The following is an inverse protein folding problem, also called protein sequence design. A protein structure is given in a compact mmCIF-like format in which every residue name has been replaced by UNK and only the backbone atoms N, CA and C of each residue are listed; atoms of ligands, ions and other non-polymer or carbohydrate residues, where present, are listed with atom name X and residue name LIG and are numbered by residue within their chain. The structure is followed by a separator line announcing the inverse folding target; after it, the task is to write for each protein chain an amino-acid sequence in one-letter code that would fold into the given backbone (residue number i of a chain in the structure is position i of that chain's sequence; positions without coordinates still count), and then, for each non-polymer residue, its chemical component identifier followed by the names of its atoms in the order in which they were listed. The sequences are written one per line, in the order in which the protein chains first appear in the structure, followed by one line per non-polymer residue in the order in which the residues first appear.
data_IF_979358649243
#
_entry.id   IF_979358649243
#
_cell.length_a   1.000
_cell.length_b   1.000
_cell.length_c   1.000
_cell.angle_alpha   90.00
_cell.angle_beta   90.00
_cell.angle_gamma   90.00
#
_symmetry.space_group_name_H-M   'P 1'
#
loop_
_entity.id
_entity.type
_entity.pdbx_description
1 polymer ?
#
# COMPACT_ATOMS: atom_id res chain seq x y z
N UNK A 1 14.34 -10.14 23.32
CA UNK A 1 13.00 -11.58 22.74
C UNK A 1 11.76 -11.40 22.34
N UNK A 2 11.06 -10.27 23.29
CA UNK A 2 9.77 -10.21 22.84
C UNK A 2 9.75 -9.07 21.27
N UNK A 3 10.99 -8.05 21.33
CA UNK A 3 10.72 -7.27 20.41
C UNK A 3 11.34 -8.07 19.22
N UNK A 4 12.42 -9.00 18.94
CA UNK A 4 12.55 -9.57 18.16
C UNK A 4 12.08 -10.75 17.09
N UNK A 5 10.73 -10.64 18.14
CA UNK A 5 9.58 -11.51 17.50
C UNK A 5 8.81 -10.66 16.89
N UNK A 6 8.24 -9.76 17.54
CA UNK A 6 7.54 -8.38 16.95
C UNK A 6 8.62 -7.92 15.39
N UNK A 7 9.95 -7.69 15.57
CA UNK A 7 10.41 -7.65 14.25
C UNK A 7 10.25 -8.47 13.01
N UNK A 8 10.41 -9.46 13.38
CA UNK A 8 10.39 -10.76 12.36
C UNK A 8 8.91 -11.12 11.80
N UNK A 9 7.93 -10.45 12.66
CA UNK A 9 6.45 -10.58 12.09
C UNK A 9 6.12 -9.42 11.20
N UNK A 10 6.44 -8.14 12.04
CA UNK A 10 6.31 -7.13 10.95
C UNK A 10 7.70 -7.52 9.24
N UNK A 11 8.63 -7.86 9.54
CA UNK A 11 9.30 -7.97 8.68
C UNK A 11 8.53 -9.05 7.67
N UNK A 12 7.83 -9.78 8.08
CA UNK A 12 7.39 -10.85 7.32
C UNK A 12 5.83 -10.00 6.74
N UNK A 13 5.06 -9.66 7.52
CA UNK A 13 3.63 -8.45 6.46
C UNK A 13 4.50 -7.40 5.03
N UNK A 14 5.63 -7.24 6.00
CA UNK A 14 6.22 -5.68 5.06
C UNK A 14 6.87 -6.58 3.31
N UNK A 15 7.26 -7.78 3.64
CA UNK A 15 7.83 -9.00 2.55
C UNK A 15 6.35 -9.24 1.59
N UNK A 16 5.08 -9.50 1.86
CA UNK A 16 4.19 -9.56 1.66
C UNK A 16 3.37 -7.92 1.09
N UNK A 17 3.97 -7.45 1.46
CA UNK A 17 2.99 -5.72 0.65
C UNK A 17 3.89 -5.38 0.27
N UNK A 18 5.51 -5.64 -0.16
CA UNK A 18 6.43 -4.82 -1.34
C UNK A 18 5.97 -5.68 -2.18
N UNK A 19 6.06 -7.58 -2.22
CA UNK A 19 5.21 -8.03 -3.58
C UNK A 19 4.01 -7.80 -3.53
N UNK A 20 2.81 -7.23 -3.31
CA UNK A 20 1.65 -7.14 -3.77
C UNK A 20 1.53 -5.86 -4.89
N UNK A 21 2.47 -4.87 -3.82
CA UNK A 21 2.58 -3.19 -4.55
C UNK A 21 3.37 -3.56 -5.62
N UNK A 22 4.64 -4.48 -6.16
CA UNK A 22 5.20 -4.72 -7.14
C UNK A 22 4.34 -5.15 -8.15
N UNK A 23 3.60 -6.91 -8.31
CA UNK A 23 2.47 -7.26 -8.73
C UNK A 23 1.89 -6.05 -9.51
N UNK A 24 0.87 -5.12 -8.61
CA UNK A 24 -0.36 -4.41 -8.72
C UNK A 24 0.36 -3.54 -10.16
N UNK A 25 1.26 -2.75 -9.52
CA UNK A 25 2.26 -1.93 -10.95
C UNK A 25 2.66 -2.45 -11.90
N UNK A 26 3.31 -3.86 -11.82
CA UNK A 26 3.96 -3.88 -12.62
C UNK A 26 2.35 -4.90 -13.86
N UNK A 27 1.30 -5.10 -13.22
CA UNK A 27 -0.37 -5.00 -14.29
C UNK A 27 -0.33 -3.59 -14.89
N UNK A 28 -0.27 -3.20 -13.86
CA UNK A 28 -0.45 -0.92 -14.97
C UNK A 28 -0.13 -0.56 -15.36
N UNK A 29 1.48 -0.99 -15.33
CA UNK A 29 2.39 -1.08 -16.09
C UNK A 29 2.28 -1.40 -17.45
N UNK A 30 2.14 -2.69 -17.55
CA UNK A 30 1.64 -3.65 -18.58
C UNK A 30 0.45 -3.11 -19.61
N UNK A 31 -0.82 -2.99 -18.74
CA UNK A 31 -2.10 -2.15 -19.22
C UNK A 31 -1.85 -0.51 -20.11
N UNK A 32 -0.95 -0.18 -19.69
CA UNK A 32 -0.60 1.21 -19.87
C UNK A 32 0.15 1.15 -21.41
N UNK A 33 1.20 0.01 -21.03
CA UNK A 33 2.03 0.20 -22.37
C UNK A 33 1.18 -0.67 -23.69
N UNK A 34 0.03 -1.47 -23.53
CA UNK A 34 -0.35 -2.47 -24.20
C UNK A 34 -1.92 -1.52 -24.65
N UNK A 35 -2.21 -0.19 -23.77
CA UNK A 35 -3.09 0.95 -24.31
C UNK A 35 -2.42 1.54 -25.38
N UNK A 36 -1.40 2.15 -25.30
CA UNK A 36 -0.22 3.19 -25.91
C UNK A 36 -0.11 2.51 -27.16
N UNK A 37 -0.01 1.06 -27.76
CA UNK A 37 0.07 0.92 -28.80
C UNK A 37 -0.99 0.36 -29.74
N UNK A 38 -2.20 1.35 -28.88
CA UNK A 38 -3.64 1.26 -29.71
C UNK A 38 -4.18 2.44 -29.62
N UNK A 39 -3.37 3.72 -29.55
CA UNK A 39 -3.76 4.68 -29.35
C UNK A 39 -2.73 5.57 -29.83
N UNK A 40 -3.38 7.46 -30.87
CA UNK A 40 -2.71 7.54 -31.29
C UNK A 40 -1.63 8.94 -30.53
N UNK A 41 -0.58 9.06 -30.62
CA UNK A 41 0.27 9.72 -29.05
C UNK A 41 -0.02 10.81 -28.94
N UNK A 42 -1.16 11.59 -29.55
CA UNK A 42 -1.63 13.00 -29.32
C UNK A 42 -2.80 12.84 -28.33
N UNK A 43 -3.58 12.03 -28.41
CA UNK A 43 -4.59 11.29 -27.44
C UNK A 43 -4.10 10.86 -26.48
N UNK A 44 -3.09 10.14 -26.52
CA UNK A 44 -2.30 9.47 -25.36
C UNK A 44 -2.11 10.60 -23.87
N UNK A 45 -1.23 11.81 -24.82
CA UNK A 45 -0.69 12.77 -23.84
C UNK A 45 -1.75 13.21 -23.33
N UNK A 46 -3.20 13.53 -23.95
CA UNK A 46 -4.26 14.54 -23.56
C UNK A 46 -4.72 13.67 -21.87
N UNK A 47 -4.92 11.83 -22.36
CA UNK A 47 -5.06 10.93 -21.19
C UNK A 47 -4.29 11.19 -20.06
N UNK A 48 -2.93 11.10 -20.49
CA UNK A 48 -1.83 10.76 -19.53
C UNK A 48 -1.80 12.02 -18.21
N UNK A 49 -2.59 13.61 -18.93
CA UNK A 49 -2.22 14.22 -18.42
C UNK A 49 -3.32 14.76 -17.61
N UNK A 50 -4.45 14.17 -18.13
CA UNK A 50 -6.13 13.98 -17.16
C UNK A 50 -5.51 13.01 -16.24
N UNK A 51 -5.16 11.80 -16.30
CA UNK A 51 -4.93 11.23 -15.19
C UNK A 51 -4.00 11.54 -14.03
N UNK A 52 -2.61 11.95 -14.74
CA UNK A 52 -1.68 12.14 -13.75
C UNK A 52 -2.81 13.38 -12.37
N UNK A 53 -3.34 14.34 -13.43
CA UNK A 53 -4.55 15.45 -12.34
C UNK A 53 -4.85 14.91 -11.64
N UNK A 54 -5.99 13.88 -11.38
CA UNK A 54 -6.34 12.35 -10.97
C UNK A 54 -5.84 11.90 -9.99
N UNK A 55 -4.75 11.26 -10.03
CA UNK A 55 -4.03 10.75 -9.45
C UNK A 55 -3.72 11.60 -8.33
N UNK A 56 -3.00 12.87 -8.44
CA UNK A 56 -2.45 13.74 -7.80
C UNK A 56 -3.21 14.57 -6.88
N UNK A 57 -4.65 14.77 -7.08
CA UNK A 57 -6.15 15.18 -6.42
C UNK A 57 -6.39 13.78 -5.52
N UNK A 58 -6.42 12.69 -6.04
CA UNK A 58 -6.88 11.77 -5.22
C UNK A 58 -5.45 11.56 -4.18
N UNK A 59 -4.11 11.12 -4.35
CA UNK A 59 -3.40 11.29 -3.28
C UNK A 59 -3.43 12.09 -2.02
N UNK A 60 -3.55 13.33 -2.56
CA UNK A 60 -3.62 14.58 -1.73
C UNK A 60 -4.60 14.88 -0.74
N UNK A 61 -6.07 14.04 -1.45
CA UNK A 61 -6.67 14.09 -0.64
C UNK A 61 -6.41 12.66 0.87
N UNK A 62 -5.95 11.84 0.71
CA UNK A 62 -5.51 10.84 1.14
C UNK A 62 -4.58 11.10 1.94
N UNK A 63 -3.79 12.11 1.44
CA UNK A 63 -2.51 12.97 2.57
C UNK A 63 -3.13 13.70 3.87
N UNK A 64 -4.37 14.26 2.97
CA UNK A 64 -4.98 15.82 4.41
C UNK A 64 -6.16 14.86 5.09
N UNK A 65 -6.24 13.47 4.77
CA UNK A 65 -7.04 13.04 5.70
C UNK A 65 -6.37 12.20 6.53
N UNK A 66 -5.52 11.52 6.02
CA UNK A 66 -4.06 10.54 6.76
C UNK A 66 -2.61 11.06 7.20
N UNK A 67 -2.33 12.10 7.98
CA UNK A 67 -1.33 12.52 7.55
C UNK A 67 -0.05 11.89 7.78
N UNK A 68 -0.08 10.68 8.67
CA UNK A 68 0.31 9.15 8.28
C UNK A 68 0.67 8.80 7.36
N UNK A 69 0.22 9.05 6.47
CA UNK A 69 0.64 9.05 4.70
C UNK A 69 1.26 9.70 4.53
N UNK A 70 1.45 10.88 4.92
CA UNK A 70 2.29 12.04 3.90
C UNK A 70 3.38 11.82 4.02
N UNK A 71 4.29 10.81 5.26
CA UNK A 71 5.62 10.63 5.79
C UNK A 71 5.97 9.30 4.90
N UNK A 72 4.88 8.79 4.08
CA UNK A 72 5.44 7.30 3.36
C UNK A 72 5.87 7.88 1.92
N UNK A 73 5.89 8.73 1.73
CA UNK A 73 7.13 9.56 0.63
C UNK A 73 8.09 9.79 0.92
N UNK A 74 8.49 9.92 2.07
CA UNK A 74 9.85 9.62 2.31
C UNK A 74 10.76 8.53 2.43
N UNK A 75 9.57 7.37 2.63
CA UNK A 75 9.92 5.94 3.01
C UNK A 75 9.83 5.29 1.45
N UNK A 76 9.18 5.76 0.47
CA UNK A 76 8.93 5.20 -0.62
C UNK A 76 10.08 3.81 -1.25
N UNK A 77 11.24 4.53 -1.45
CA UNK A 77 12.43 3.44 -1.12
C UNK A 77 13.13 2.76 -0.01
N UNK A 78 12.31 2.84 0.82
CA UNK A 78 12.60 2.18 2.29
C UNK A 78 12.26 0.82 2.20
N UNK A 79 12.33 -0.03 2.16
CA UNK A 79 12.06 -1.75 2.53
C UNK A 79 11.56 -1.97 3.44
N UNK A 80 11.97 -1.35 4.83
CA UNK A 80 10.74 -1.68 6.30
C UNK A 80 10.35 -0.45 6.45
N UNK A 81 8.83 -0.12 5.46
CA UNK A 81 8.28 1.17 6.07
C UNK A 81 7.53 1.08 7.66
N UNK A 82 7.06 -0.82 8.12
CA UNK A 82 6.49 -0.46 8.74
C UNK A 82 7.17 -0.48 10.58
N UNK A 83 8.45 -0.65 9.82
CA UNK A 83 9.23 -0.99 11.08
C UNK A 83 10.54 0.55 11.15
N UNK A 84 10.74 0.78 10.37
CA UNK A 84 12.13 2.49 10.13
C UNK A 84 10.99 3.29 10.18
N UNK A 85 9.38 3.66 9.69
CA UNK A 85 8.24 4.35 10.16
C UNK A 85 7.47 4.43 11.38
N UNK A 86 7.37 5.90 11.55
CA UNK A 86 6.42 6.22 12.54
C UNK A 86 4.99 5.26 12.12
N UNK A 87 4.82 4.76 11.55
CA UNK A 87 3.60 4.34 11.79
C UNK A 87 3.04 3.36 12.31
N UNK A 88 3.59 2.12 12.53
CA UNK A 88 3.06 1.22 13.74
C UNK A 88 2.82 1.93 15.18
N UNK A 89 4.09 2.98 15.20
CA UNK A 89 4.08 3.57 16.82
C UNK A 89 2.66 4.52 16.92
N UNK A 90 2.10 4.77 15.70
CA UNK A 90 1.09 5.59 15.47
C UNK A 90 -0.21 5.26 15.49
N UNK A 91 -0.30 4.09 15.65
CA UNK A 91 -1.20 2.55 15.59
C UNK A 91 -2.06 3.05 17.42
N UNK A 92 -3.11 2.65 17.67
CA UNK A 92 -3.85 2.73 18.80
C UNK A 92 -3.29 0.88 19.37
N UNK A 93 -3.29 0.99 20.45
CA UNK A 93 -2.79 -0.33 21.32
C UNK A 93 -3.86 -1.86 20.77
N UNK A 94 -5.40 -1.29 20.50
CA UNK A 94 -6.23 -2.32 19.80
C UNK A 94 -5.38 -2.83 18.29
N UNK A 95 -5.50 -1.67 17.37
CA UNK A 95 -4.46 -2.04 16.15
C UNK A 95 -2.93 -2.63 16.62
N UNK A 96 -2.06 -2.45 17.38
CA UNK A 96 -1.14 -3.11 17.47
C UNK A 96 -1.25 -4.26 17.71
N UNK A 97 -2.35 -4.83 18.63
CA UNK A 97 -2.91 -6.51 19.09
C UNK A 97 -2.73 -6.87 17.26
N UNK A 98 -3.49 -6.12 16.86
CA UNK A 98 -4.19 -6.99 15.36
C UNK A 98 -2.71 -7.11 14.51
N UNK A 99 -1.76 -6.14 14.64
CA UNK A 99 -0.47 -6.69 13.64
C UNK A 99 0.42 -7.95 14.39
N UNK A 100 0.18 -8.16 15.63
CA UNK A 100 1.07 -8.74 16.09
C UNK A 100 0.17 -10.04 16.49
N UNK A 101 -1.02 -10.60 16.48
CA UNK A 101 -1.82 -11.63 15.73
C UNK A 101 -1.92 -12.10 14.86
N UNK A 102 -1.28 -11.26 13.67
CA UNK A 102 -1.92 -11.90 12.51
C UNK A 102 -0.89 -13.11 11.90
N UNK A 103 -1.84 -14.09 11.50
CA UNK A 103 -0.91 -15.30 11.27
C UNK A 103 -0.56 -14.91 9.64
N UNK A 104 0.68 -14.56 9.49
CA UNK A 104 1.22 -14.52 7.75
C UNK A 104 0.60 -15.79 6.97
N UNK A 105 0.77 -17.27 7.57
CA UNK A 105 0.36 -17.73 6.86
C UNK A 105 -1.10 -18.17 6.50
N UNK A 106 -2.09 -17.48 7.05
CA UNK A 106 -3.22 -16.85 6.73
C UNK A 106 -3.89 -15.79 5.77
N UNK A 107 -2.49 -15.47 5.05
CA UNK A 107 -3.05 -14.41 4.22
C UNK A 107 -2.67 -15.31 2.51
N UNK A 108 -3.86 -14.84 1.85
CA UNK A 108 -4.74 -15.57 0.68
C UNK A 108 -3.86 -13.76 -0.61
N UNK A 109 -3.23 -14.15 -1.14
CA UNK A 109 -2.96 -13.44 -2.43
C UNK A 109 -3.80 -13.32 -3.29
N UNK A 110 -4.46 -14.53 -3.48
CA UNK A 110 -5.79 -14.36 -4.77
C UNK A 110 -6.97 -13.45 -4.07
N UNK A 111 -7.95 -13.71 -2.77
CA UNK A 111 -7.96 -13.06 -2.27
C UNK A 111 -7.89 -11.66 -1.67
N UNK A 112 -6.91 -11.36 -1.87
CA UNK A 112 -6.68 -9.57 -1.78
C UNK A 112 -6.64 -9.06 -3.22
N UNK A 113 -5.98 -9.73 -4.31
CA UNK A 113 -6.23 -9.33 -5.71
C UNK A 113 -7.78 -9.12 -5.99
N UNK A 114 -8.46 -10.23 -5.24
CA UNK A 114 -10.13 -9.68 -5.54
C UNK A 114 -10.49 -8.81 -4.80
N UNK A 115 -10.50 -8.67 -3.77
CA UNK A 115 -11.00 -7.51 -3.01
C UNK A 115 -9.67 -6.78 -2.38
N UNK A 116 -8.68 -5.19 -2.30
CA UNK A 116 -8.10 -4.99 -1.50
C UNK A 116 -8.06 -4.68 -0.36
N UNK A 117 -9.61 -4.38 0.21
CA UNK A 117 -10.45 -4.04 1.45
C UNK A 117 -10.22 -5.42 2.60
N UNK A 118 -10.10 -6.40 2.00
CA UNK A 118 -10.26 -8.26 2.30
C UNK A 118 -9.68 -8.31 3.80
N UNK A 119 -8.52 -7.65 4.13
CA UNK A 119 -8.04 -7.64 5.20
C UNK A 119 -8.00 -6.55 6.33
N UNK A 120 -8.73 -4.85 6.09
CA UNK A 120 -9.17 -4.14 6.41
C UNK A 120 -9.96 -4.31 8.07
N UNK A 121 -10.68 -5.41 8.28
CA UNK A 121 -11.11 -5.74 9.40
C UNK A 121 -10.09 -6.72 10.24
N UNK A 122 -8.93 -7.19 9.90
CA UNK A 122 -8.09 -8.53 10.74
C UNK A 122 -6.91 -7.12 10.76
N UNK A 123 -6.58 -6.46 9.55
CA UNK A 123 -5.29 -5.60 9.49
C UNK A 123 -5.79 -4.52 9.46
N UNK A 124 -6.23 -3.09 10.12
CA UNK A 124 -6.75 -2.02 10.22
C UNK A 124 -6.00 -1.25 9.77
N UNK A 125 -6.04 -1.18 8.44
CA UNK A 125 -5.52 0.29 7.33
C UNK A 125 -5.95 1.13 7.63
N UNK A 126 -5.78 2.61 8.33
CA UNK A 126 -6.21 3.34 8.02
C UNK A 126 -7.86 3.69 7.98
N UNK A 127 -9.01 3.42 9.03
CA UNK A 127 -10.44 3.61 8.69
C UNK A 127 -10.66 4.78 9.49
N UNK A 128 -10.82 6.07 9.27
CA UNK A 128 -11.29 7.25 9.43
C UNK A 128 -11.61 7.27 11.14
N UNK A 129 -11.39 8.46 11.77
CA UNK A 129 -12.34 8.63 12.43
C UNK A 129 -12.97 9.56 12.42
#
# INVERSE_FOLDING_TARGET
MENDNLKIQLDSIQRILNYCITQTYNVLIGNILRKKGCINNIQFKEILQKEYIRITDELSSIYLNHPALACVEEYYNDDDFLWESTFFESLTKEQKQKYTSFSVSSFEYTKYIDRHTSYNDVLRTLQNS
#
